data_IF_371383392184
#
_entry.id   IF_371383392184
#
_cell.length_a   1.000
_cell.length_b   1.000
_cell.length_c   1.000
_cell.angle_alpha   90.00
_cell.angle_beta   90.00
_cell.angle_gamma   90.00
#
_symmetry.space_group_name_H-M   'P 1'
#
loop_
_entity.id
_entity.type
_entity.pdbx_description
1 polymer ?
#
# COMPACT_ATOMS: atom_id res chain seq x y z
N UNK A 1 74.81 7.64 -26.08
CA UNK A 1 75.60 6.68 -25.27
C UNK A 1 75.05 5.30 -24.91
N UNK A 2 74.86 4.08 -25.42
CA UNK A 2 73.90 2.98 -24.56
C UNK A 2 74.50 2.47 -23.42
N UNK A 3 73.63 1.66 -22.37
CA UNK A 3 73.73 0.56 -21.40
C UNK A 3 73.08 1.17 -20.18
N UNK A 4 71.50 0.57 -20.04
CA UNK A 4 71.41 -1.33 -20.44
C UNK A 4 71.62 -1.72 -18.92
N UNK A 5 70.57 -2.49 -18.11
CA UNK A 5 69.99 -3.67 -17.52
C UNK A 5 70.07 -2.63 -15.63
N UNK A 6 69.39 -3.73 -14.95
CA UNK A 6 68.05 -4.12 -14.60
C UNK A 6 67.58 -4.54 -13.06
N UNK A 7 66.72 -5.06 -13.08
CA UNK A 7 66.07 -5.50 -11.62
C UNK A 7 65.79 -4.90 -10.40
N UNK A 8 64.17 -4.78 -10.02
CA UNK A 8 63.50 -4.91 -9.61
C UNK A 8 62.34 -4.61 -8.90
N UNK A 9 60.77 -5.31 -9.51
CA UNK A 9 59.56 -4.43 -9.55
C UNK A 9 59.45 -5.40 -8.01
N UNK A 10 57.95 -4.73 -6.69
CA UNK A 10 56.75 -4.86 -7.78
C UNK A 10 56.03 -3.96 -7.05
N UNK A 11 54.75 -3.39 -7.89
CA UNK A 11 53.47 -3.30 -7.67
C UNK A 11 53.16 -1.96 -6.54
N UNK A 12 52.88 -1.02 -7.10
CA UNK A 12 51.67 -0.40 -6.59
C UNK A 12 50.47 -0.16 -7.29
N UNK A 13 49.68 -1.06 -7.52
CA UNK A 13 48.47 -0.44 -8.92
C UNK A 13 47.52 0.10 -7.98
N UNK A 14 47.06 1.33 -8.42
CA UNK A 14 45.83 2.00 -7.96
C UNK A 14 44.65 1.28 -7.45
N UNK A 15 44.08 0.78 -6.22
CA UNK A 15 42.78 -0.07 -6.37
C UNK A 15 41.84 1.11 -6.96
N UNK A 16 41.59 -0.02 -7.96
CA UNK A 16 39.84 0.70 -8.57
C UNK A 16 39.00 0.04 -7.64
N UNK A 17 38.26 1.41 -6.88
CA UNK A 17 36.96 1.30 -6.61
C UNK A 17 36.01 1.25 -7.44
N UNK A 18 35.61 -0.51 -7.43
CA UNK A 18 34.49 -0.69 -8.07
C UNK A 18 33.03 -0.04 -6.99
N UNK A 19 32.63 0.93 -7.59
CA UNK A 19 31.34 1.87 -7.53
C UNK A 19 30.73 1.13 -8.38
N UNK A 20 30.23 0.19 -7.13
CA UNK A 20 28.56 -0.38 -7.76
C UNK A 20 27.43 0.14 -6.50
N UNK A 21 27.11 1.72 -6.71
CA UNK A 21 26.00 2.10 -6.56
C UNK A 21 25.12 1.30 -7.27
N UNK A 22 24.63 0.15 -6.48
CA UNK A 22 23.42 -0.58 -6.36
C UNK A 22 22.47 -0.33 -6.32
N UNK A 23 21.86 0.63 -6.93
CA UNK A 23 20.43 1.58 -7.01
C UNK A 23 19.34 0.53 -6.05
N UNK A 24 19.12 1.00 -5.16
CA UNK A 24 18.11 0.47 -4.26
C UNK A 24 17.50 -0.39 -4.60
N UNK A 25 16.68 -2.00 -4.32
CA UNK A 25 15.86 -2.17 -5.26
C UNK A 25 14.45 -2.17 -4.93
N UNK A 26 13.89 -1.83 -6.21
CA UNK A 26 12.34 -1.31 -6.77
C UNK A 26 11.45 -2.19 -6.55
N UNK A 27 11.49 -3.41 -6.42
CA UNK A 27 10.73 -4.44 -6.33
C UNK A 27 10.76 -5.86 -5.46
N UNK A 28 9.76 -6.08 -4.63
CA UNK A 28 9.83 -7.13 -3.47
C UNK A 28 10.83 -8.25 -4.40
N UNK A 29 10.62 -8.78 -5.82
CA UNK A 29 11.59 -10.22 -6.51
C UNK A 29 12.79 -9.08 -6.53
N UNK A 30 13.37 -8.21 -6.77
CA UNK A 30 14.91 -7.19 -6.27
C UNK A 30 15.42 -7.68 -4.89
N UNK A 31 14.44 -7.18 -3.74
CA UNK A 31 14.53 -7.56 -2.29
C UNK A 31 14.90 -9.26 -2.19
N UNK A 32 13.72 -9.66 -2.16
CA UNK A 32 13.83 -11.42 -2.39
C UNK A 32 15.51 -11.78 -3.03
N UNK A 33 15.83 -11.71 -3.71
CA UNK A 33 16.70 -12.09 -4.76
C UNK A 33 17.78 -11.86 -4.12
N UNK A 34 18.02 -10.50 -4.06
CA UNK A 34 19.22 -9.80 -2.88
C UNK A 34 19.65 -10.38 -1.79
N UNK A 35 18.55 -11.14 -1.29
CA UNK A 35 19.11 -11.72 0.06
C UNK A 35 19.22 -13.00 -0.39
N UNK A 36 17.66 -13.70 -0.86
CA UNK A 36 18.46 -15.46 -0.87
C UNK A 36 19.18 -16.02 -1.94
N UNK A 37 19.53 -15.17 -2.65
CA UNK A 37 20.66 -15.46 -4.11
C UNK A 37 21.76 -16.18 -3.13
N UNK A 38 22.34 -14.78 -2.40
CA UNK A 38 23.73 -15.27 -1.72
C UNK A 38 23.93 -16.05 -0.75
N UNK A 39 22.61 -16.54 -0.22
CA UNK A 39 22.51 -17.87 0.51
C UNK A 39 22.34 -18.91 0.08
N UNK A 40 21.73 -19.19 -0.70
CA UNK A 40 21.67 -20.12 -1.99
C UNK A 40 23.42 -20.55 -2.26
N UNK A 41 23.97 -19.81 -2.90
CA UNK A 41 25.16 -19.54 -3.10
C UNK A 41 26.07 -20.28 -2.35
N UNK A 42 26.23 -19.63 -1.32
CA UNK A 42 27.56 -19.95 0.26
C UNK A 42 27.31 -21.10 0.79
N UNK A 43 25.74 -21.83 0.84
CA UNK A 43 25.52 -22.98 0.93
C UNK A 43 25.74 -24.08 -0.08
N UNK A 44 25.67 -23.82 -1.15
CA UNK A 44 25.87 -24.48 -2.47
C UNK A 44 27.48 -23.97 -3.36
N UNK A 45 28.59 -23.91 -2.63
CA UNK A 45 29.58 -23.14 -3.45
C UNK A 45 30.27 -23.84 -4.32
N UNK A 46 29.97 -25.24 -4.70
CA UNK A 46 30.60 -25.54 -5.82
C UNK A 46 29.38 -26.21 -6.76
N UNK A 47 28.48 -25.73 -7.26
CA UNK A 47 27.27 -25.38 -7.83
C UNK A 47 27.42 -24.12 -8.54
N UNK A 48 27.40 -24.45 -9.70
CA UNK A 48 26.72 -22.88 -10.67
C UNK A 48 25.51 -22.78 -10.72
N UNK A 49 24.91 -22.04 -9.84
CA UNK A 49 23.22 -21.91 -9.84
C UNK A 49 23.30 -20.49 -10.49
N UNK A 50 22.62 -20.15 -11.40
CA UNK A 50 22.07 -19.49 -12.79
C UNK A 50 21.07 -18.46 -11.89
N UNK A 51 21.67 -17.18 -12.05
CA UNK A 51 20.23 -16.11 -11.74
C UNK A 51 19.29 -16.63 -11.95
N UNK A 52 18.08 -16.72 -11.50
CA UNK A 52 16.83 -17.12 -11.94
C UNK A 52 16.19 -16.07 -11.68
N UNK A 53 15.60 -15.39 -12.58
CA UNK A 53 13.97 -13.80 -12.20
C UNK A 53 12.92 -14.81 -12.47
N UNK A 54 12.97 -15.89 -11.81
CA UNK A 54 11.32 -15.97 -11.73
C UNK A 54 10.95 -14.53 -11.21
N UNK A 55 10.20 -13.87 -11.80
CA UNK A 55 8.90 -12.97 -10.92
C UNK A 55 8.17 -13.26 -10.63
N UNK A 56 7.58 -13.03 -8.91
CA UNK A 56 6.73 -13.00 -8.15
C UNK A 56 5.01 -12.79 -8.98
N UNK A 57 4.43 -13.58 -8.58
CA UNK A 57 3.08 -13.00 -9.23
C UNK A 57 2.35 -11.75 -7.94
N UNK A 58 1.64 -10.61 -8.84
CA UNK A 58 1.20 -9.45 -8.10
C UNK A 58 0.45 -10.32 -6.63
N UNK A 59 -0.13 -11.23 -6.96
CA UNK A 59 -0.92 -11.60 -5.22
C UNK A 59 0.13 -12.31 -4.41
N UNK A 60 1.10 -13.30 -5.08
CA UNK A 60 2.30 -13.65 -4.24
C UNK A 60 3.24 -12.27 -3.20
N UNK A 61 3.04 -11.12 -4.07
CA UNK A 61 4.08 -10.16 -3.93
C UNK A 61 2.68 -9.49 -2.59
N UNK A 62 1.77 -9.42 -2.54
CA UNK A 62 0.67 -8.63 -2.28
C UNK A 62 0.47 -9.33 -0.80
N UNK A 63 0.24 -10.51 -0.80
CA UNK A 63 0.47 -12.07 0.38
C UNK A 63 2.04 -12.02 0.65
N UNK A 64 2.80 -11.30 0.05
CA UNK A 64 4.01 -11.57 1.52
C UNK A 64 4.29 -10.08 1.73
N UNK A 65 4.15 -9.03 1.53
CA UNK A 65 3.90 -7.68 1.66
C UNK A 65 3.32 -8.00 3.17
N UNK A 66 1.74 -8.43 2.61
CA UNK A 66 0.82 -8.60 3.98
C UNK A 66 1.41 -8.89 5.23
N UNK A 67 2.00 -10.26 5.37
CA UNK A 67 2.73 -11.53 6.16
C UNK A 67 3.95 -10.41 6.80
N UNK A 68 4.41 -9.37 6.35
CA UNK A 68 5.54 -8.91 6.43
C UNK A 68 5.18 -8.06 7.93
N UNK A 69 3.99 -7.44 7.97
CA UNK A 69 3.68 -6.39 8.66
C UNK A 69 2.77 -7.16 10.00
N UNK A 70 2.35 -8.10 9.42
CA UNK A 70 1.68 -8.63 10.16
C UNK A 70 2.44 -9.58 11.77
N UNK A 71 3.92 -9.67 11.32
CA UNK A 71 4.64 -9.62 11.98
C UNK A 71 4.98 -11.64 12.59
N UNK A 72 3.99 -12.66 10.87
CA UNK A 72 3.87 -13.44 10.73
C UNK A 72 5.40 -14.13 10.14
N UNK A 73 6.73 -14.32 10.90
CA UNK A 73 7.62 -14.70 10.10
C UNK A 73 7.37 -16.31 9.54
N UNK A 74 6.47 -17.24 10.02
CA UNK A 74 6.30 -18.68 9.29
C UNK A 74 6.18 -18.32 8.20
N UNK A 75 5.04 -17.50 8.18
CA UNK A 75 3.94 -17.31 6.45
C UNK A 75 4.80 -16.97 5.68
N UNK A 76 6.10 -15.86 6.08
CA UNK A 76 7.22 -15.12 5.26
C UNK A 76 8.09 -16.18 4.91
N UNK A 77 8.80 -16.70 5.56
CA UNK A 77 9.30 -18.64 5.50
C UNK A 77 8.64 -19.13 4.37
N UNK A 78 7.49 -19.87 4.33
CA UNK A 78 6.54 -20.30 3.69
C UNK A 78 6.28 -19.71 2.44
N UNK A 79 6.35 -18.51 2.23
CA UNK A 79 6.33 -17.84 1.07
C UNK A 79 7.89 -18.37 0.28
N UNK A 80 8.40 -17.70 0.96
CA UNK A 80 10.02 -18.06 0.47
C UNK A 80 10.46 -19.37 0.38
N UNK A 81 10.03 -20.35 1.01
CA UNK A 81 10.68 -21.59 0.90
C UNK A 81 9.53 -21.86 -0.79
N UNK A 82 8.50 -21.43 -1.06
CA UNK A 82 7.30 -21.44 -1.80
C UNK A 82 8.18 -21.45 -3.23
N UNK A 83 8.83 -20.00 -3.02
CA UNK A 83 9.65 -19.10 -4.70
C UNK A 83 10.79 -19.59 -4.86
N UNK A 84 11.68 -20.23 -4.17
CA UNK A 84 12.74 -21.32 -3.79
C UNK A 84 12.65 -22.06 -4.63
N UNK A 85 11.40 -22.72 -4.27
CA UNK A 85 11.23 -24.49 -4.95
C UNK A 85 10.64 -24.19 -6.22
N UNK A 86 9.95 -22.80 -7.08
CA UNK A 86 9.26 -22.67 -8.03
C UNK A 86 10.56 -22.51 -8.64
N UNK A 87 11.64 -21.43 -8.17
CA UNK A 87 12.69 -20.61 -9.29
C UNK A 87 14.06 -21.53 -9.02
N UNK A 88 14.04 -22.76 -8.50
CA UNK A 88 15.79 -23.52 -8.46
C UNK A 88 15.19 -24.69 -8.46
N UNK A 89 13.89 -25.29 -8.10
CA UNK A 89 13.64 -26.75 -7.62
C UNK A 89 13.66 -27.92 -8.98
N UNK A 90 13.75 -27.29 -10.12
CA UNK A 90 14.36 -27.87 -11.46
C UNK A 90 15.99 -28.23 -11.21
N UNK A 91 16.76 -27.82 -10.50
CA UNK A 91 18.19 -28.10 -10.13
C UNK A 91 18.10 -29.14 -8.69
N UNK A 92 18.57 -30.56 -9.35
CA UNK A 92 18.51 -31.52 -8.26
C UNK A 92 19.52 -31.16 -6.77
N UNK A 93 20.06 -30.28 -6.90
CA UNK A 93 20.71 -29.92 -5.35
C UNK A 93 19.52 -29.08 -4.40
N UNK A 94 19.02 -27.98 -5.33
CA UNK A 94 18.18 -27.43 -4.35
C UNK A 94 16.99 -28.08 -3.72
N UNK A 95 17.33 -29.29 -2.79
CA UNK A 95 16.48 -30.42 -2.54
C UNK A 95 15.17 -29.28 -1.16
N UNK A 96 14.14 -29.76 -0.70
CA UNK A 96 13.40 -28.88 0.27
C UNK A 96 14.15 -28.81 1.61
N UNK A 97 15.01 -29.83 2.30
CA UNK A 97 15.59 -29.15 3.52
C UNK A 97 16.99 -27.84 2.92
N UNK A 98 17.22 -27.95 1.71
CA UNK A 98 18.06 -26.59 1.76
C UNK A 98 17.34 -25.29 1.35
N UNK A 99 16.01 -25.60 0.74
CA UNK A 99 15.13 -24.80 0.67
C UNK A 99 14.63 -23.66 1.86
N UNK A 100 14.21 -25.03 2.56
CA UNK A 100 13.71 -24.65 3.36
C UNK A 100 14.55 -23.92 4.54
N UNK A 101 15.47 -24.14 4.99
CA UNK A 101 16.77 -23.56 5.70
C UNK A 101 16.98 -22.72 5.10
N UNK A 102 17.42 -21.95 4.28
CA UNK A 102 17.38 -21.04 3.50
C UNK A 102 16.32 -19.77 3.74
N UNK A 103 15.14 -20.13 3.31
CA UNK A 103 13.68 -19.49 3.42
C UNK A 103 13.77 -19.02 5.53
N UNK A 104 14.02 -20.26 6.16
CA UNK A 104 14.34 -19.82 7.44
C UNK A 104 14.92 -18.67 7.88
N UNK A 105 16.53 -18.64 7.48
CA UNK A 105 17.81 -18.07 7.39
C UNK A 105 17.04 -16.30 7.07
N UNK A 106 16.58 -16.35 5.74
CA UNK A 106 16.41 -15.45 5.36
C UNK A 106 15.07 -14.52 5.60
N UNK A 107 14.10 -15.08 6.23
CA UNK A 107 13.06 -14.51 6.28
C UNK A 107 12.64 -13.39 7.04
N UNK A 108 13.47 -12.78 8.42
CA UNK A 108 13.94 -11.40 8.94
C UNK A 108 14.10 -10.69 7.98
N UNK A 109 15.19 -10.67 7.02
CA UNK A 109 15.94 -9.84 6.44
C UNK A 109 15.43 -9.14 5.03
N UNK A 110 14.37 -10.41 4.39
CA UNK A 110 13.50 -9.96 3.42
C UNK A 110 12.17 -8.97 4.24
N UNK A 111 12.04 -9.36 5.32
CA UNK A 111 10.64 -8.49 6.40
C UNK A 111 11.11 -7.69 6.18
N UNK A 112 12.62 -6.85 6.99
CA UNK A 112 13.18 -6.02 7.16
C UNK A 112 13.29 -5.34 5.82
N UNK A 113 14.35 -5.48 4.43
CA UNK A 113 14.41 -4.70 3.77
C UNK A 113 12.87 -4.61 2.91
N UNK A 114 11.83 -5.39 3.25
CA UNK A 114 10.63 -4.88 2.69
C UNK A 114 9.98 -3.50 3.24
N UNK A 115 9.74 -3.34 4.92
CA UNK A 115 9.21 -2.60 5.27
C UNK A 115 10.32 -1.40 5.01
N UNK A 116 11.68 -1.41 4.90
CA UNK A 116 12.49 -0.43 4.47
C UNK A 116 12.22 0.25 3.33
N UNK A 117 12.18 -0.41 1.88
CA UNK A 117 11.44 -0.06 1.01
C UNK A 117 10.10 0.59 0.96
N UNK A 118 9.35 0.00 1.67
CA UNK A 118 8.28 0.39 1.99
C UNK A 118 7.90 1.80 2.05
N UNK A 119 8.88 2.08 3.59
CA UNK A 119 8.60 3.56 4.08
C UNK A 119 9.63 4.47 3.62
N UNK A 120 9.17 4.99 2.26
CA UNK A 120 9.73 6.21 1.77
C UNK A 120 8.48 7.34 1.96
N UNK A 121 10.04 7.90 3.23
CA UNK A 121 8.90 9.38 4.01
C UNK A 121 8.92 10.25 2.99
N UNK A 122 9.75 10.67 2.59
CA UNK A 122 9.92 11.65 1.47
C UNK A 122 8.53 11.49 0.23
N UNK A 123 8.13 10.18 -0.12
CA UNK A 123 6.96 10.27 -1.07
C UNK A 123 5.57 10.49 -0.57
N UNK A 124 5.98 10.06 1.01
CA UNK A 124 4.33 10.19 1.74
C UNK A 124 4.36 11.59 2.05
N UNK A 125 5.11 12.22 2.69
CA UNK A 125 5.12 13.95 2.90
C UNK A 125 5.08 14.34 2.04
N UNK A 126 5.27 14.61 0.44
CA UNK A 126 4.55 14.54 -0.97
C UNK A 126 3.40 14.62 -1.32
N UNK A 127 2.66 13.06 -1.12
CA UNK A 127 1.54 13.05 -1.20
C UNK A 127 0.70 13.82 0.24
N UNK A 128 1.14 13.21 1.40
CA UNK A 128 0.08 14.19 1.94
C UNK A 128 0.32 15.63 2.03
N UNK A 129 1.41 16.52 1.41
CA UNK A 129 1.27 17.59 0.87
C UNK A 129 0.02 17.91 -0.08
N UNK A 130 0.66 17.15 -1.19
CA UNK A 130 -0.51 17.51 -2.27
C UNK A 130 -2.21 16.84 -2.18
N UNK A 131 -2.06 16.27 -1.06
CA UNK A 131 -3.59 16.18 -0.71
C UNK A 131 -4.50 16.98 0.66
N UNK A 132 -3.54 17.34 1.12
CA UNK A 132 -4.00 18.49 2.17
C UNK A 132 -3.82 19.70 1.86
N UNK A 133 -2.79 19.61 1.82
CA UNK A 133 -2.53 21.36 1.98
C UNK A 133 -1.93 21.84 0.33
N UNK A 134 -1.94 21.33 -0.69
CA UNK A 134 -2.19 22.25 -1.89
C UNK A 134 -3.75 22.63 -2.10
N UNK A 135 -4.00 23.55 -2.58
CA UNK A 135 -5.03 24.74 -3.80
C UNK A 135 -5.55 22.87 -4.78
N UNK A 136 -7.14 22.65 -4.46
CA UNK A 136 -7.62 22.11 -5.59
C UNK A 136 -7.81 22.89 -6.88
N UNK A 137 -7.41 22.79 -7.86
CA UNK A 137 -7.71 23.19 -8.98
C UNK A 137 -8.90 22.25 -9.53
N UNK A 138 -9.91 23.60 -10.06
CA UNK A 138 -11.08 22.83 -10.84
C UNK A 138 -12.69 22.86 -10.45
N UNK A 139 -13.43 22.39 -10.85
CA UNK A 139 -14.69 22.43 -10.83
C UNK A 139 -15.90 21.17 -10.31
N UNK A 140 -14.44 19.64 -10.25
CA UNK A 140 -14.95 18.61 -10.43
C UNK A 140 -15.67 18.11 -8.96
N UNK A 141 -15.68 18.70 -8.39
CA UNK A 141 -15.98 18.39 -6.75
C UNK A 141 -17.34 19.43 -6.95
N UNK A 142 -17.66 20.24 -7.19
CA UNK A 142 -19.44 21.22 -7.74
C UNK A 142 -19.82 20.27 -8.59
N UNK A 143 -19.22 19.75 -9.84
CA UNK A 143 -20.14 18.96 -10.53
C UNK A 143 -20.57 17.67 -10.20
N UNK A 144 -19.26 16.83 -9.45
CA UNK A 144 -20.14 15.86 -8.69
C UNK A 144 -21.04 15.52 -7.79
N UNK A 145 -21.06 16.69 -6.85
CA UNK A 145 -22.09 17.43 -6.20
C UNK A 145 -23.31 16.98 -7.33
N UNK A 146 -23.46 17.95 -7.90
CA UNK A 146 -24.86 18.49 -9.32
C UNK A 146 -24.98 17.08 -9.32
N UNK A 147 -24.26 15.87 -9.78
CA UNK A 147 -24.58 14.71 -9.94
C UNK A 147 -25.32 14.04 -8.91
N UNK A 148 -24.99 13.73 -8.00
CA UNK A 148 -25.14 12.78 -6.75
C UNK A 148 -26.46 13.72 -6.13
N UNK A 149 -26.61 14.90 -6.42
CA UNK A 149 -27.83 15.62 -6.59
C UNK A 149 -29.18 14.96 -7.23
N UNK A 150 -28.77 15.01 -8.27
CA UNK A 150 -29.90 14.58 -9.57
C UNK A 150 -29.68 13.37 -9.34
N UNK A 151 -29.34 12.63 -8.75
CA UNK A 151 -29.57 11.08 -8.82
C UNK A 151 -30.02 11.35 -7.33
N UNK A 152 -30.11 11.72 -6.16
CA UNK A 152 -30.95 10.96 -5.01
C UNK A 152 -32.60 12.01 -5.69
N UNK A 153 -32.70 13.37 -6.74
CA UNK A 153 -33.65 13.91 -6.97
C UNK A 153 -34.82 12.50 -7.62
N UNK A 154 -33.95 11.70 -8.62
CA UNK A 154 -34.52 10.71 -9.02
C UNK A 154 -34.84 9.97 -8.69
N UNK A 155 -33.70 9.46 -7.77
CA UNK A 155 -34.47 8.20 -6.11
C UNK A 155 -35.32 8.78 -5.64
N UNK A 156 -35.85 10.04 -5.37
CA UNK A 156 -36.98 9.98 -4.32
C UNK A 156 -37.95 10.49 -5.63
N UNK A 157 -37.94 10.58 -6.76
CA UNK A 157 -39.19 10.89 -7.57
C UNK A 157 -39.96 9.03 -7.88
N UNK A 158 -38.78 8.45 -8.19
CA UNK A 158 -39.61 7.17 -8.30
C UNK A 158 -38.92 6.03 -8.04
N UNK A 159 -38.69 5.68 -6.12
CA UNK A 159 -38.07 4.92 -5.62
C UNK A 159 -38.28 3.23 -5.88
N UNK A 160 -39.32 3.20 -6.61
CA UNK A 160 -39.24 1.89 -7.20
C UNK A 160 -38.34 0.69 -8.38
N UNK A 161 -38.03 2.34 -9.04
CA UNK A 161 -37.36 1.99 -10.19
C UNK A 161 -35.47 2.08 -10.06
N UNK A 162 -35.22 1.72 -8.90
CA UNK A 162 -33.92 2.02 -8.31
C UNK A 162 -33.73 1.18 -7.41
N UNK A 163 -32.62 -0.06 -7.24
CA UNK A 163 -32.69 -0.93 -6.03
C UNK A 163 -32.08 -0.22 -4.92
N UNK A 164 -31.09 0.51 -5.29
CA UNK A 164 -30.37 1.38 -3.79
C UNK A 164 -29.66 2.39 -4.46
N UNK A 165 -29.78 4.11 -4.16
CA UNK A 165 -28.98 4.83 -4.00
C UNK A 165 -27.39 4.79 -3.70
N UNK A 166 -26.37 4.16 -4.85
CA UNK A 166 -25.07 4.53 -4.96
C UNK A 166 -24.67 5.26 -6.41
N UNK A 167 -23.53 5.80 -5.81
CA UNK A 167 -22.92 6.18 -7.18
C UNK A 167 -21.56 5.66 -7.30
N UNK A 168 -21.36 5.04 -8.55
CA UNK A 168 -19.82 4.54 -8.48
C UNK A 168 -19.04 5.62 -9.56
N UNK A 169 -17.81 5.76 -9.21
CA UNK A 169 -16.47 6.70 -9.89
C UNK A 169 -15.61 6.35 -10.07
N UNK A 170 -15.24 5.74 -11.48
CA UNK A 170 -14.61 4.88 -11.97
C UNK A 170 -13.56 5.46 -12.83
N UNK A 171 -12.07 5.85 -12.50
CA UNK A 171 -11.49 6.42 -12.81
C UNK A 171 -9.77 5.69 -13.09
N UNK A 172 -9.00 6.14 -13.71
CA UNK A 172 -7.58 5.32 -13.75
C UNK A 172 -6.84 6.13 -12.53
N UNK A 173 -5.56 5.33 -11.74
CA UNK A 173 -5.31 5.82 -10.84
C UNK A 173 -4.41 6.73 -11.23
N UNK A 174 -4.20 7.20 -10.15
CA UNK A 174 -3.43 8.55 -9.96
C UNK A 174 -4.28 10.18 -10.57
N UNK A 175 -5.47 10.11 -10.74
CA UNK A 175 -6.37 10.94 -11.51
C UNK A 175 -7.50 12.18 -10.32
N UNK A 176 -6.72 11.86 -9.04
CA UNK A 176 -7.42 12.50 -8.42
C UNK A 176 -8.86 12.29 -7.44
N UNK A 177 -9.35 11.14 -7.54
CA UNK A 177 -10.32 10.31 -7.12
C UNK A 177 -10.55 10.60 -5.30
N UNK A 178 -9.66 9.95 -5.02
CA UNK A 178 -9.69 10.44 -3.55
C UNK A 178 -9.82 12.23 -3.26
N UNK A 179 -9.06 12.71 -3.94
CA UNK A 179 -8.86 13.95 -3.63
C UNK A 179 -10.36 15.00 -3.64
N UNK A 180 -10.73 14.42 -5.15
CA UNK A 180 -12.22 14.93 -5.19
C UNK A 180 -13.22 14.43 -4.01
N UNK A 181 -13.16 13.71 -3.43
CA UNK A 181 -14.27 13.14 -2.07
C UNK A 181 -14.09 13.57 -0.98
N UNK A 182 -12.58 14.09 -1.20
CA UNK A 182 -12.23 15.19 0.21
C UNK A 182 -12.63 16.79 0.24
N UNK A 183 -12.62 17.01 -1.13
CA UNK A 183 -13.18 18.51 -1.20
C UNK A 183 -14.23 18.79 -1.35
N UNK A 184 -14.73 17.67 -1.56
CA UNK A 184 -16.54 17.98 -1.66
C UNK A 184 -16.77 17.32 0.14
N UNK A 185 -16.44 16.54 0.61
CA UNK A 185 -15.81 16.64 2.03
C UNK A 185 -16.06 17.82 3.22
N UNK A 186 -14.92 18.45 2.50
CA UNK A 186 -14.84 20.22 2.94
C UNK A 186 -15.46 21.14 2.69
N UNK A 187 -16.18 21.11 1.25
CA UNK A 187 -16.89 21.52 0.73
C UNK A 187 -18.42 22.14 1.72
N UNK A 188 -18.90 20.76 1.84
CA UNK A 188 -20.41 20.53 2.41
C UNK A 188 -19.91 20.46 4.15
N UNK A 189 -18.83 20.43 4.77
CA UNK A 189 -18.44 20.72 6.16
C UNK A 189 -19.02 21.49 6.51
N UNK A 190 -18.72 23.19 5.57
CA UNK A 190 -19.05 24.17 6.07
C UNK A 190 -20.24 24.95 5.63
N UNK A 191 -20.69 24.47 5.02
CA UNK A 191 -22.65 24.88 4.75
C UNK A 191 -23.49 24.98 6.02
N UNK A 192 -23.69 26.05 6.10
CA UNK A 192 -24.82 26.27 7.16
C UNK A 192 -25.85 25.78 6.95
N UNK A 193 -26.94 25.98 5.56
CA UNK A 193 -27.88 25.54 4.75
C UNK A 193 -27.74 24.50 3.75
N UNK A 194 -26.67 23.84 3.75
CA UNK A 194 -26.01 22.74 2.74
C UNK A 194 -27.06 21.41 2.60
N UNK A 195 -27.38 20.91 1.21
CA UNK A 195 -28.40 19.45 1.23
C UNK A 195 -27.26 18.36 1.26
N UNK A 196 -26.67 18.36 2.00
CA UNK A 196 -25.25 17.72 1.82
C UNK A 196 -24.72 17.53 2.63
N UNK A 197 -24.05 16.38 3.65
CA UNK A 197 -22.54 15.96 4.19
C UNK A 197 -22.43 14.80 4.36
N UNK A 198 -20.82 15.24 3.74
CA UNK A 198 -19.95 13.90 3.93
C UNK A 198 -19.25 13.12 4.68
N UNK A 199 -19.57 12.00 5.22
CA UNK A 199 -18.37 11.38 5.52
C UNK A 199 -17.31 10.27 4.69
N UNK A 200 -16.43 10.99 4.67
CA UNK A 200 -15.15 10.23 4.31
C UNK A 200 -14.66 9.09 4.82
N UNK A 201 -14.45 7.74 4.01
CA UNK A 201 -13.86 6.59 4.30
C UNK A 201 -12.82 6.60 3.31
N UNK A 202 -12.00 5.97 4.10
CA UNK A 202 -10.26 5.19 3.16
C UNK A 202 -10.51 3.88 3.41
N UNK A 203 -10.98 2.95 2.79
CA UNK A 203 -11.53 1.64 2.96
C UNK A 203 -9.88 0.60 2.98
N UNK A 204 -8.92 1.06 2.70
CA UNK A 204 -7.78 0.48 2.35
C UNK A 204 -7.17 -0.77 3.33
N UNK A 205 -7.87 -1.76 2.20
CA UNK A 205 -7.50 -3.35 2.87
C UNK A 205 -6.23 -3.50 3.39
N UNK A 206 -5.50 -4.68 4.19
CA UNK A 206 -4.43 -5.05 4.33
C UNK A 206 -3.36 -3.76 4.58
N UNK A 207 -2.00 -3.86 3.82
CA UNK A 207 -1.05 -2.89 4.70
C UNK A 207 -0.26 -1.74 2.88
N UNK A 208 -1.44 -1.55 2.72
CA UNK A 208 -1.61 -0.42 1.27
C UNK A 208 -0.71 0.82 1.82
N UNK A 209 0.28 1.56 1.41
CA UNK A 209 1.03 2.63 1.73
C UNK A 209 0.83 3.50 0.61
N UNK A 210 -0.16 3.37 0.09
CA UNK A 210 -0.95 4.64 -1.09
C UNK A 210 -1.54 5.53 0.04
N UNK A 211 -1.89 6.79 -0.64
CA UNK A 211 -2.26 7.62 -0.12
C UNK A 211 -3.27 7.78 -0.90
N UNK A 212 -4.86 8.62 0.20
CA UNK A 212 -4.25 8.50 1.52
C UNK A 212 -4.88 7.90 2.52
N UNK A 213 -3.88 7.59 3.60
CA UNK A 213 -4.13 6.95 4.61
C UNK A 213 -5.41 5.91 4.54
N UNK A 214 -5.86 5.08 5.46
CA UNK A 214 -6.82 4.61 5.85
C UNK A 214 -7.23 4.84 6.95
N UNK A 215 -8.82 5.18 6.68
CA UNK A 215 -9.65 5.94 8.31
C UNK A 215 -9.83 4.64 9.35
N UNK A 216 -8.49 3.98 9.73
CA UNK A 216 -8.69 2.75 10.04
C UNK A 216 -10.02 2.36 11.13
N UNK A 217 -9.88 3.55 12.17
CA UNK A 217 -11.47 3.22 13.27
C UNK A 217 -12.56 3.23 12.43
N UNK A 218 -12.66 3.61 11.43
CA UNK A 218 -14.45 3.97 10.79
C UNK A 218 -14.23 3.19 9.35
N UNK A 219 -13.25 2.47 8.95
CA UNK A 219 -13.04 1.65 8.59
C UNK A 219 -13.32 -0.16 9.20
N UNK A 220 -12.48 -0.16 10.15
CA UNK A 220 -12.74 -1.46 11.48
C UNK A 220 -14.69 -1.23 11.48
N UNK A 221 -14.97 -0.07 11.96
CA UNK A 221 -15.99 -0.11 12.51
C UNK A 221 -17.28 -0.87 11.31
N UNK A 222 -16.65 -0.20 10.32
CA UNK A 222 -17.68 -0.21 9.04
C UNK A 222 -17.64 -1.39 8.18
N UNK A 223 -16.38 -1.72 8.18
CA UNK A 223 -16.18 -3.28 7.42
C UNK A 223 -15.24 -3.81 8.03
N UNK A 224 -15.11 -3.80 9.42
CA UNK A 224 -13.98 -5.21 10.05
C UNK A 224 -14.37 -6.52 9.38
N UNK A 225 -13.23 -7.14 10.29
CA UNK A 225 -13.40 -8.81 9.90
C UNK A 225 -14.60 -9.61 10.56
N UNK A 226 -15.29 -9.50 11.67
CA UNK A 226 -16.16 -9.48 12.05
C UNK A 226 -17.37 -8.97 11.50
N UNK A 227 -17.38 -8.33 10.35
CA UNK A 227 -18.50 -7.32 10.00
C UNK A 227 -19.89 -8.15 9.42
N UNK A 228 -21.12 -8.01 9.68
CA UNK A 228 -21.75 -8.97 9.23
C UNK A 228 -22.89 -7.72 8.21
N UNK A 229 -23.32 -8.03 7.65
CA UNK A 229 -24.76 -6.82 6.62
C UNK A 229 -25.44 -6.42 7.46
N UNK A 230 -26.06 -7.41 8.37
CA UNK A 230 -26.92 -6.61 9.26
C UNK A 230 -26.24 -5.24 10.22
N UNK A 231 -25.20 -5.60 10.75
CA UNK A 231 -23.89 -4.65 11.42
C UNK A 231 -24.02 -3.87 10.91
N UNK A 232 -23.55 -3.47 9.61
CA UNK A 232 -23.37 -2.68 8.60
C UNK A 232 -24.73 -1.96 8.51
N UNK A 233 -25.43 -2.70 7.99
CA UNK A 233 -26.85 -1.72 8.06
C UNK A 233 -26.99 -1.02 9.34
N UNK A 234 -27.13 -1.61 10.60
CA UNK A 234 -27.38 -0.78 11.72
C UNK A 234 -25.99 0.91 11.93
N UNK A 235 -24.72 0.11 11.31
CA UNK A 235 -23.95 1.20 11.40
C UNK A 235 -24.56 2.55 10.57
N UNK A 236 -24.67 2.42 9.69
CA UNK A 236 -24.83 3.36 8.45
C UNK A 236 -26.37 3.82 8.95
N UNK A 237 -27.33 2.99 9.53
CA UNK A 237 -28.53 3.70 9.98
C UNK A 237 -28.71 4.88 11.46
N UNK A 238 -27.15 4.09 12.57
CA UNK A 238 -26.66 5.25 13.33
C UNK A 238 -26.47 6.49 13.12
N UNK A 239 -25.48 6.23 11.95
CA UNK A 239 -24.73 7.27 11.32
C UNK A 239 -25.26 8.44 10.22
N UNK A 240 -26.68 8.17 10.10
CA UNK A 240 -27.84 9.09 8.99
C UNK A 240 -28.42 9.70 10.17
N UNK A 241 -29.12 8.67 11.08
CA UNK A 241 -30.22 9.23 12.74
C UNK A 241 -29.02 10.17 13.41
N UNK A 242 -28.04 9.66 13.44
CA UNK A 242 -26.88 10.67 14.37
C UNK A 242 -27.37 12.32 13.60
N UNK A 243 -26.39 12.36 12.12
CA UNK A 243 -26.44 13.00 11.30
C UNK A 243 -27.67 14.16 10.95
N UNK A 244 -29.29 13.40 11.14
CA UNK A 244 -30.14 14.19 10.76
C UNK A 244 -30.43 15.12 12.29
N UNK A 245 -29.96 14.56 13.53
CA UNK A 245 -30.08 15.11 15.36
C UNK A 245 -28.90 16.01 15.47
N UNK A 246 -27.90 16.49 14.19
CA UNK A 246 -26.23 17.18 14.56
C UNK A 246 -26.18 17.73 13.34
N UNK A 247 -27.41 18.23 11.95
CA UNK A 247 -27.05 19.00 11.19
C UNK A 247 -26.11 19.57 11.28
N UNK A 248 -26.08 20.55 11.91
CA UNK A 248 -25.71 22.24 11.78
C UNK A 248 -24.16 21.66 12.51
N UNK A 249 -23.54 20.75 13.16
CA UNK A 249 -22.24 20.56 13.31
C UNK A 249 -21.52 19.65 12.49
N UNK A 250 -22.19 18.08 12.23
CA UNK A 250 -22.10 17.01 11.61
C UNK A 250 -20.72 17.33 11.01
N UNK A 251 -21.12 18.10 9.62
CA UNK A 251 -20.07 18.60 8.91
C UNK A 251 -18.69 18.61 9.41
N UNK A 252 -18.31 20.16 9.64
CA UNK A 252 -17.47 20.17 10.89
C UNK A 252 -16.23 19.15 12.08
N UNK A 253 -17.58 17.98 12.38
CA UNK A 253 -17.01 16.69 13.01
C UNK A 253 -16.47 16.02 12.50
N UNK A 254 -17.40 15.16 11.44
CA UNK A 254 -16.66 14.11 10.61
C UNK A 254 -15.37 15.00 9.89
N UNK A 255 -15.02 15.95 9.25
CA UNK A 255 -13.55 16.88 8.82
C UNK A 255 -12.68 15.93 9.66
N UNK A 256 -13.39 16.44 10.67
CA UNK A 256 -11.56 16.05 12.42
C UNK A 256 -11.60 15.60 12.47
N UNK A 257 -12.83 14.18 12.70
CA UNK A 257 -12.37 12.93 12.85
C UNK A 257 -11.99 12.29 11.78
N UNK A 258 -11.84 12.59 10.48
CA UNK A 258 -10.72 11.83 9.02
C UNK A 258 -9.49 12.35 9.44
N UNK A 259 -8.98 12.96 10.37
CA UNK A 259 -8.18 14.25 10.69
C UNK A 259 -7.24 13.29 11.61
N UNK A 260 -7.78 12.14 12.09
CA UNK A 260 -6.48 11.48 13.31
C UNK A 260 -7.06 11.38 14.57
N UNK A 261 -8.63 11.98 15.16
CA UNK A 261 -9.11 11.87 16.35
C UNK A 261 -10.49 10.23 16.50
N UNK A 262 -10.53 9.81 17.19
CA UNK A 262 -11.53 8.69 17.35
C UNK A 262 -13.06 9.74 17.26
N UNK A 263 -13.68 8.92 16.74
CA UNK A 263 -15.37 9.68 16.57
C UNK A 263 -15.94 9.36 18.38
N UNK A 264 -16.15 10.85 18.84
CA UNK A 264 -16.55 10.60 20.38
C UNK A 264 -17.93 10.56 20.57
N UNK A 265 -18.65 10.23 19.76
CA UNK A 265 -20.13 9.25 19.46
C UNK A 265 -20.44 7.79 19.37
N UNK A 266 -19.08 7.01 19.17
CA UNK A 266 -18.95 5.56 19.23
C UNK A 266 -18.69 5.25 20.38
#
# INVERSE_FOLDING_TARGET
MFSDVSMHSPNSCPLKTHDTSESAPTSTTQIVHRIVFPRLQAKLPHVNLQKQTHEMTREKEDTLKQNCYQNAHSSIQNALLRWILIAYGNNPIVSFPVAYKIAEEAAEDVKNAIHAANTNTELHERLELAFTQLEYRGDACIKFREYVERCWEKYEATPGDYKTPYVALIQSSGFGKSRLLRELSLMTSVEQQGTMRVLYTCTRLGLSNGYPEATKKLREWLFGDAQTLERMTSCLEAISYYAQHNWEDIGTEWENSSRSQPLTWM
#
